data_IF_033077938413
#
_entry.id   IF_033077938413
#
_cell.length_a   1.000
_cell.length_b   1.000
_cell.length_c   1.000
_cell.angle_alpha   90.00
_cell.angle_beta   90.00
_cell.angle_gamma   90.00
#
_symmetry.space_group_name_H-M   'P 1'
#
loop_
_entity.id
_entity.type
_entity.pdbx_description
1 polymer ?
#
# COMPACT_ATOMS: atom_id res chain seq x y z
N UNK A 1 74.46 -3.77 -30.86
CA UNK A 1 73.36 -2.61 -30.56
C UNK A 1 72.81 -2.67 -29.33
N UNK A 2 72.93 -1.62 -28.67
CA UNK A 2 72.00 -1.03 -27.45
C UNK A 2 70.74 -1.02 -27.08
N UNK A 3 70.02 -1.03 -26.28
CA UNK A 3 68.45 -0.71 -25.96
C UNK A 3 67.60 -1.79 -25.22
N UNK A 4 67.31 -2.63 -24.71
CA UNK A 4 66.57 -1.58 -23.11
C UNK A 4 65.12 -1.40 -23.99
N UNK A 5 63.69 -2.00 -23.17
CA UNK A 5 63.47 -1.98 -22.03
C UNK A 5 62.26 -2.71 -21.65
N UNK A 6 61.52 -3.33 -20.65
CA UNK A 6 61.01 -2.85 -19.34
C UNK A 6 59.86 -3.66 -18.85
N UNK A 7 60.65 -4.12 -17.36
CA UNK A 7 59.91 -4.62 -16.59
C UNK A 7 58.69 -4.19 -16.41
N UNK A 8 57.22 -5.04 -16.47
CA UNK A 8 56.24 -4.88 -15.36
C UNK A 8 55.42 -6.07 -15.34
N UNK A 9 55.53 -6.76 -13.84
CA UNK A 9 54.80 -6.58 -12.79
C UNK A 9 53.35 -7.26 -12.57
N UNK A 10 53.19 -9.03 -12.65
CA UNK A 10 52.44 -9.16 -11.80
C UNK A 10 51.60 -8.68 -10.93
N UNK A 11 50.36 -7.62 -11.02
CA UNK A 11 49.39 -7.43 -9.80
C UNK A 11 47.97 -8.22 -10.03
N UNK A 12 48.04 -8.93 -9.04
CA UNK A 12 46.45 -8.80 -8.41
C UNK A 12 45.65 -8.33 -8.93
N UNK A 13 44.44 -8.88 -9.55
CA UNK A 13 43.01 -8.18 -10.25
C UNK A 13 42.39 -8.82 -9.00
N UNK A 14 42.27 -8.56 -7.73
CA UNK A 14 41.50 -8.31 -6.54
C UNK A 14 40.36 -6.94 -6.87
N UNK A 15 39.54 -6.89 -6.66
CA UNK A 15 37.97 -5.84 -6.77
C UNK A 15 37.90 -5.57 -8.04
N UNK A 16 36.96 -5.78 -8.67
CA UNK A 16 35.76 -5.05 -8.68
C UNK A 16 34.26 -5.98 -9.16
N UNK A 17 34.45 -6.52 -8.22
CA UNK A 17 32.59 -6.88 -8.09
C UNK A 17 31.82 -5.71 -8.35
N UNK A 18 31.05 -5.09 -9.23
CA UNK A 18 30.54 -3.83 -9.23
C UNK A 18 29.56 -3.94 -8.75
N UNK A 19 28.81 -2.92 -7.75
CA UNK A 19 27.64 -2.57 -7.44
C UNK A 19 26.69 -2.85 -8.25
N UNK A 20 26.64 -2.23 -9.44
CA UNK A 20 25.54 -2.11 -10.62
C UNK A 20 25.19 -3.54 -11.35
N UNK A 21 25.87 -4.75 -10.94
CA UNK A 21 25.98 -6.27 -11.32
C UNK A 21 24.65 -6.81 -10.38
N UNK A 22 25.01 -6.64 -9.19
CA UNK A 22 23.94 -6.85 -8.33
C UNK A 22 22.65 -6.19 -7.86
N UNK A 23 22.39 -4.61 -8.88
CA UNK A 23 21.45 -3.54 -8.98
C UNK A 23 20.42 -4.26 -9.96
N UNK A 24 21.26 -5.70 -11.07
CA UNK A 24 20.93 -5.45 -12.27
C UNK A 24 20.45 -6.76 -12.07
N UNK A 25 20.54 -7.40 -10.99
CA UNK A 25 20.72 -8.75 -10.93
C UNK A 25 19.00 -8.52 -10.12
N UNK A 26 18.65 -7.62 -9.08
CA UNK A 26 16.97 -6.77 -8.52
C UNK A 26 16.24 -7.06 -9.71
N UNK A 27 16.79 -6.47 -10.54
CA UNK A 27 15.51 -6.61 -11.89
C UNK A 27 15.20 -7.91 -12.30
N UNK A 28 15.45 -8.71 -11.59
CA UNK A 28 14.98 -9.93 -12.23
C UNK A 28 14.25 -10.98 -11.19
N UNK A 29 14.70 -10.52 -9.79
CA UNK A 29 14.05 -11.50 -8.30
C UNK A 29 11.99 -11.49 -8.47
N UNK A 30 11.46 -12.28 -8.13
CA UNK A 30 10.44 -12.65 -8.06
C UNK A 30 10.00 -12.22 -7.03
N UNK A 31 10.51 -12.06 -5.83
CA UNK A 31 9.91 -11.32 -4.50
C UNK A 31 10.66 -10.74 -4.00
N UNK A 32 10.48 -9.38 -3.27
CA UNK A 32 11.32 -8.09 -2.77
C UNK A 32 11.84 -8.56 -1.70
N UNK A 33 11.60 -9.65 -0.75
CA UNK A 33 12.16 -10.79 0.28
C UNK A 33 12.54 -11.86 -0.08
N UNK A 34 13.36 -12.85 0.46
CA UNK A 34 14.02 -14.24 0.46
C UNK A 34 12.96 -14.67 -0.72
N UNK A 35 13.33 -14.91 -1.80
CA UNK A 35 13.07 -15.18 -3.11
C UNK A 35 12.73 -16.81 -3.00
N UNK A 36 13.30 -17.59 -2.29
CA UNK A 36 13.73 -19.10 -2.07
C UNK A 36 12.60 -19.56 -0.98
N UNK A 37 11.84 -18.31 0.17
CA UNK A 37 11.01 -18.71 0.95
C UNK A 37 9.63 -18.61 0.54
N UNK A 38 8.93 -19.59 -0.68
CA UNK A 38 7.93 -19.87 -1.02
C UNK A 38 6.78 -20.39 -0.42
N UNK A 39 5.69 -20.39 0.00
CA UNK A 39 4.60 -20.42 0.31
C UNK A 39 4.63 -21.23 1.96
N UNK A 40 5.40 -20.45 2.70
CA UNK A 40 5.96 -20.07 4.52
C UNK A 40 6.05 -18.57 4.47
N UNK A 41 5.09 -18.64 5.87
CA UNK A 41 5.52 -17.26 6.46
C UNK A 41 6.79 -17.50 6.81
N UNK A 42 7.37 -15.88 7.00
CA UNK A 42 8.88 -15.48 7.50
C UNK A 42 9.03 -14.40 8.09
N UNK A 43 9.62 -13.30 9.01
CA UNK A 43 9.51 -12.21 9.84
C UNK A 43 10.99 -11.66 9.28
N UNK A 44 10.76 -10.23 8.93
CA UNK A 44 11.59 -9.46 9.11
C UNK A 44 11.96 -7.95 9.61
N UNK A 45 12.72 -7.69 9.95
CA UNK A 45 13.02 -6.71 11.10
C UNK A 45 13.44 -5.73 9.75
N UNK A 46 12.76 -4.29 9.92
CA UNK A 46 12.66 -3.46 9.40
C UNK A 46 12.82 -2.76 9.91
N UNK A 47 13.37 -1.12 9.91
CA UNK A 47 13.61 0.04 10.44
C UNK A 47 12.22 0.81 10.43
N UNK A 48 11.42 1.24 11.41
CA UNK A 48 10.54 2.17 11.14
C UNK A 48 10.54 3.76 10.42
N UNK A 49 10.10 3.66 9.25
CA UNK A 49 10.05 4.98 8.71
C UNK A 49 10.42 6.27 9.69
N UNK A 50 10.90 6.91 9.37
CA UNK A 50 10.56 8.34 10.32
C UNK A 50 11.39 7.97 11.73
N UNK A 51 11.76 6.88 12.39
CA UNK A 51 12.27 6.46 13.42
C UNK A 51 13.00 5.53 13.30
N UNK A 52 14.45 5.63 12.98
CA UNK A 52 15.53 4.28 12.40
C UNK A 52 15.89 3.87 13.63
N UNK A 53 15.42 4.28 14.65
CA UNK A 53 16.43 4.03 15.96
C UNK A 53 15.36 2.89 16.88
N UNK A 54 14.30 2.65 15.96
CA UNK A 54 13.37 1.54 15.98
C UNK A 54 12.88 0.72 14.81
N UNK A 55 13.10 -0.86 14.92
CA UNK A 55 12.89 -1.50 14.55
C UNK A 55 11.27 -2.76 14.65
N UNK A 56 10.72 -2.62 13.32
CA UNK A 56 9.03 -3.50 13.51
C UNK A 56 9.82 -4.57 12.65
N UNK A 57 8.83 -5.54 13.07
CA UNK A 57 8.57 -7.04 12.68
C UNK A 57 7.54 -7.27 11.55
N UNK A 58 7.82 -7.46 10.74
CA UNK A 58 7.04 -7.68 9.53
C UNK A 58 6.77 -9.03 9.39
N UNK A 59 5.46 -9.87 9.21
CA UNK A 59 5.10 -11.00 8.63
C UNK A 59 5.13 -11.09 7.34
N UNK A 60 5.87 -12.17 6.37
CA UNK A 60 6.05 -12.30 5.01
C UNK A 60 5.24 -13.48 4.68
N UNK A 61 4.27 -13.24 3.24
CA UNK A 61 3.82 -14.39 2.79
C UNK A 61 4.77 -14.39 1.55
N UNK A 62 5.38 -15.05 0.47
CA UNK A 62 5.37 -14.97 -1.25
C UNK A 62 4.71 -16.30 -1.68
N UNK A 63 3.82 -15.80 -2.16
CA UNK A 63 3.10 -16.83 -3.04
C UNK A 63 3.27 -17.29 -4.82
N UNK A 64 3.22 -17.95 -5.09
CA UNK A 64 2.98 -18.63 -6.78
C UNK A 64 1.90 -18.90 -7.10
N UNK A 65 0.81 -19.00 -6.83
CA UNK A 65 -0.11 -19.40 -6.57
C UNK A 65 -1.69 -18.63 -7.17
N UNK A 66 -2.54 -19.07 -7.71
CA UNK A 66 -3.71 -18.13 -7.87
C UNK A 66 -3.88 -16.98 -6.38
N UNK A 67 -4.86 -16.00 -6.93
CA UNK A 67 -5.33 -14.66 -5.69
C UNK A 67 -5.02 -15.53 -4.31
N UNK A 68 -4.72 -15.51 -3.09
CA UNK A 68 -5.01 -16.09 -1.94
C UNK A 68 -6.30 -15.67 -1.33
N UNK A 69 -6.73 -16.39 -0.46
CA UNK A 69 -8.23 -16.73 0.15
C UNK A 69 -8.26 -15.98 1.63
N UNK A 70 -9.10 -16.00 2.27
CA UNK A 70 -8.91 -15.56 3.90
C UNK A 70 -8.18 -16.49 4.84
N UNK A 71 -8.34 -17.87 4.56
CA UNK A 71 -7.22 -18.75 5.22
C UNK A 71 -5.92 -18.62 4.96
N UNK A 72 -5.26 -17.84 4.02
CA UNK A 72 -4.27 -17.43 3.94
C UNK A 72 -3.86 -16.15 4.81
N UNK A 73 -4.64 -15.55 5.04
CA UNK A 73 -4.57 -14.26 6.16
C UNK A 73 -5.09 -14.82 7.42
N UNK A 74 -5.05 -16.13 7.75
CA UNK A 74 -5.84 -16.45 8.94
C UNK A 74 -4.57 -16.02 10.46
N UNK A 75 -3.48 -16.06 9.85
CA UNK A 75 -2.83 -15.56 11.13
C UNK A 75 -2.71 -14.13 11.18
N UNK A 76 -2.74 -13.29 10.09
CA UNK A 76 -2.92 -11.99 10.15
C UNK A 76 -4.32 -11.46 10.66
N UNK A 77 -5.19 -11.92 10.37
CA UNK A 77 -6.83 -11.40 11.12
C UNK A 77 -6.99 -11.98 12.55
N UNK A 78 -5.78 -12.91 13.01
CA UNK A 78 -5.72 -12.59 14.47
C UNK A 78 -5.44 -11.78 15.51
N UNK A 79 -6.24 -11.07 15.40
CA UNK A 79 -6.16 -9.48 16.55
C UNK A 79 -7.42 -9.79 17.41
N UNK A 80 -7.53 -9.40 18.81
CA UNK A 80 -8.76 -9.44 19.34
C UNK A 80 -9.35 -7.93 19.24
N UNK A 81 -10.05 -7.60 20.14
CA UNK A 81 -11.24 -6.99 19.82
C UNK A 81 -10.65 -5.42 20.05
N UNK A 82 -9.32 -5.30 20.56
CA UNK A 82 -8.80 -4.26 20.56
C UNK A 82 -7.98 -3.26 19.21
N UNK A 83 -7.50 -4.51 18.07
CA UNK A 83 -6.81 -3.85 16.77
C UNK A 83 -8.48 -3.59 16.12
N UNK A 84 -8.09 -2.92 14.98
CA UNK A 84 -9.17 -2.31 13.84
C UNK A 84 -8.03 -2.84 12.42
N UNK A 85 -8.08 -4.24 12.00
CA UNK A 85 -7.57 -4.79 11.00
C UNK A 85 -7.99 -3.80 9.47
N UNK A 86 -6.84 -3.57 9.02
CA UNK A 86 -7.07 -3.34 7.90
C UNK A 86 -6.15 -3.59 6.47
N UNK A 87 -6.80 -3.50 5.64
CA UNK A 87 -5.89 -3.86 3.86
C UNK A 87 -5.75 -3.27 3.20
N UNK A 88 -4.33 -2.99 2.71
CA UNK A 88 -4.04 -2.26 1.54
C UNK A 88 -3.79 -3.47 -0.47
N UNK A 89 -4.47 -3.34 -0.70
CA UNK A 89 -3.92 -4.09 -2.10
C UNK A 89 -3.47 -3.42 -3.43
N UNK A 90 -2.39 -3.90 -3.49
CA UNK A 90 -1.36 -3.00 -4.56
C UNK A 90 -0.82 -4.20 -5.21
N UNK A 91 0.30 -3.26 -5.99
CA UNK A 91 1.65 -4.08 -6.72
C UNK A 91 2.64 -4.56 -5.70
N UNK A 92 3.68 -5.15 -5.63
CA UNK A 92 4.79 -5.60 -5.42
C UNK A 92 5.89 -4.33 -5.15
N UNK A 93 5.74 -4.08 -5.92
CA UNK A 93 6.69 -2.39 -5.98
C UNK A 93 6.58 -1.76 -4.94
N UNK A 94 5.17 -1.24 -4.99
CA UNK A 94 4.28 -0.22 -4.64
C UNK A 94 4.50 -0.85 -3.13
N UNK A 95 3.90 -1.79 -2.94
CA UNK A 95 3.96 -2.61 -1.30
C UNK A 95 5.11 -2.90 -0.71
N UNK A 96 6.43 -2.79 -1.57
CA UNK A 96 7.75 -2.89 -0.64
C UNK A 96 8.59 -1.38 -0.78
N UNK A 97 8.03 -0.72 -0.89
CA UNK A 97 8.12 0.98 -1.00
C UNK A 97 7.28 1.42 0.09
N UNK A 98 6.29 1.05 0.57
CA UNK A 98 5.08 1.21 1.70
C UNK A 98 6.40 0.92 2.99
N UNK A 99 6.46 -0.50 2.89
CA UNK A 99 7.08 -1.02 3.60
C UNK A 99 8.75 -0.93 4.19
N UNK A 100 9.46 -0.20 3.05
CA UNK A 100 10.67 0.59 3.14
C UNK A 100 10.61 1.93 3.90
N UNK A 101 9.81 2.39 3.29
CA UNK A 101 9.60 3.99 3.05
C UNK A 101 8.49 5.10 4.28
N UNK A 102 7.25 3.91 4.12
CA UNK A 102 6.23 4.26 4.72
C UNK A 102 5.05 4.72 4.13
N UNK A 103 3.94 5.16 4.51
CA UNK A 103 3.38 5.90 3.30
C UNK A 103 3.18 7.20 3.83
N UNK A 104 3.54 7.59 2.26
CA UNK A 104 4.32 9.35 1.81
C UNK A 104 2.85 9.77 1.27
N UNK A 105 1.47 10.49 1.81
CA UNK A 105 1.18 11.01 0.88
C UNK A 105 1.24 12.10 0.18
N UNK A 106 2.22 13.13 0.12
CA UNK A 106 2.81 13.91 -0.69
C UNK A 106 3.93 13.10 -2.09
N UNK A 107 3.95 11.70 -2.15
CA UNK A 107 4.16 10.92 -3.45
C UNK A 107 3.02 10.46 -3.92
N UNK A 108 2.14 10.20 -3.40
CA UNK A 108 0.45 10.23 -4.14
C UNK A 108 0.49 10.89 -5.37
N UNK A 109 0.49 10.63 -6.14
CA UNK A 109 0.45 11.33 -7.87
C UNK A 109 -1.10 11.83 -8.27
N UNK A 110 -1.24 12.75 -8.35
CA UNK A 110 -2.93 13.23 -9.04
C UNK A 110 -2.37 12.56 -10.03
N UNK A 111 -2.11 12.23 -11.03
CA UNK A 111 -1.73 11.07 -12.43
C UNK A 111 -2.65 9.63 -12.35
N UNK A 112 -2.97 9.53 -11.29
CA UNK A 112 -3.87 8.05 -10.66
C UNK A 112 -5.39 8.61 -10.91
N UNK A 113 -5.55 9.83 -10.96
CA UNK A 113 -6.43 10.94 -11.06
C UNK A 113 -7.62 10.74 -9.83
N UNK A 114 -8.85 10.84 -10.24
CA UNK A 114 -9.92 11.22 -9.12
C UNK A 114 -10.32 9.92 -8.44
N UNK A 115 -10.04 10.02 -6.84
CA UNK A 115 -10.83 9.03 -6.38
C UNK A 115 -12.21 9.31 -5.44
N UNK A 116 -12.62 8.14 -4.58
CA UNK A 116 -14.05 8.22 -3.93
C UNK A 116 -13.70 9.94 -2.92
N UNK A 117 -12.22 9.66 -2.46
CA UNK A 117 -12.63 10.52 -1.03
C UNK A 117 -11.12 11.34 -1.38
N UNK A 118 -10.44 11.48 -2.32
CA UNK A 118 -9.28 12.24 -2.79
C UNK A 118 -9.20 12.36 -4.21
N UNK A 119 -8.37 13.53 -4.58
CA UNK A 119 -8.06 14.01 -5.88
C UNK A 119 -6.30 13.13 -6.01
N UNK A 120 -6.36 11.73 -5.85
CA UNK A 120 -4.39 11.16 -5.77
C UNK A 120 -3.85 11.45 -4.70
N UNK A 121 -4.48 11.80 -3.38
CA UNK A 121 -3.27 12.31 -2.44
C UNK A 121 -3.54 11.26 -1.46
N UNK A 122 -4.83 10.65 -1.12
CA UNK A 122 -5.35 9.57 -0.04
C UNK A 122 -4.41 8.46 -0.40
N UNK A 123 -4.40 7.42 0.92
CA UNK A 123 -3.88 5.86 1.10
C UNK A 123 -4.81 5.62 1.73
N UNK A 124 -5.75 4.54 0.67
CA UNK A 124 -6.83 3.57 0.74
C UNK A 124 -6.66 2.32 1.46
N UNK A 125 -7.71 2.37 2.12
CA UNK A 125 -7.08 1.10 2.68
C UNK A 125 -8.86 0.41 2.96
N UNK A 126 -9.26 -0.99 3.55
CA UNK A 126 -10.24 -1.43 3.26
C UNK A 126 -10.54 -2.60 4.68
N UNK A 127 -11.55 -2.76 5.50
CA UNK A 127 -12.23 -4.01 6.52
C UNK A 127 -12.48 -5.27 5.83
N UNK A 128 -12.64 -4.92 4.05
CA UNK A 128 -12.55 -6.55 3.34
C UNK A 128 -11.45 -6.76 3.00
N UNK A 129 -11.59 -7.88 2.78
CA UNK A 129 -10.50 -9.16 2.08
C UNK A 129 -10.52 -9.16 0.88
N UNK A 130 -11.96 -9.63 1.03
CA UNK A 130 -12.97 -10.76 -0.07
C UNK A 130 -12.89 -10.01 -1.32
N UNK A 131 -12.64 -10.86 -2.66
CA UNK A 131 -12.75 -9.96 -4.20
C UNK A 131 -13.84 -9.89 -4.26
N UNK A 132 -15.30 -10.78 -3.65
CA UNK A 132 -16.62 -10.35 -3.78
C UNK A 132 -17.76 -9.47 -3.64
N UNK A 133 -17.03 -8.78 -2.27
CA UNK A 133 -17.05 -6.98 -1.90
C UNK A 133 -16.45 -6.62 -1.94
N UNK A 134 -15.51 -6.31 -2.79
CA UNK A 134 -14.46 -5.11 -3.44
C UNK A 134 -13.51 -5.06 -2.59
N UNK A 135 -13.01 -5.93 -1.41
CA UNK A 135 -12.06 -5.80 -0.71
C UNK A 135 -10.45 -5.71 -1.04
N UNK A 136 -9.47 -5.84 -0.69
CA UNK A 136 -8.12 -5.92 -1.12
C UNK A 136 -7.71 -6.81 -2.10
N UNK A 137 -8.39 -7.83 -1.73
CA UNK A 137 -7.96 -8.46 -3.31
C UNK A 137 -8.75 -8.07 -4.56
N UNK A 138 -10.10 -7.68 -4.51
CA UNK A 138 -10.36 -7.09 -5.85
C UNK A 138 -9.07 -5.73 -6.19
N UNK A 139 -8.95 -5.18 -5.38
CA UNK A 139 -7.85 -4.03 -5.45
C UNK A 139 -6.45 -4.58 -6.18
N UNK A 140 -5.98 -5.28 -5.45
CA UNK A 140 -4.77 -6.24 -6.12
C UNK A 140 -4.67 -6.88 -7.16
N UNK A 141 -5.96 -7.58 -7.33
CA UNK A 141 -6.11 -8.78 -8.57
C UNK A 141 -7.11 -8.21 -9.80
N UNK A 142 -7.84 -7.38 -9.44
CA UNK A 142 -8.66 -7.33 -10.38
C UNK A 142 -8.78 -5.71 -11.15
N UNK A 143 -8.36 -5.13 -10.87
CA UNK A 143 -7.69 -3.55 -11.12
C UNK A 143 -7.21 -3.40 -12.27
N UNK A 144 -7.98 -2.57 -13.81
CA UNK A 144 -7.59 -2.64 -14.86
C UNK A 144 -6.01 -2.74 -14.71
N UNK A 145 -5.46 -1.91 -14.09
CA UNK A 145 -4.20 -1.53 -13.74
C UNK A 145 -3.26 -2.73 -13.21
N UNK A 146 -4.35 -4.09 -13.15
CA UNK A 146 -3.27 -5.30 -12.44
C UNK A 146 -2.01 -6.02 -13.68
N UNK A 147 -0.88 -6.03 -13.25
CA UNK A 147 0.08 -6.74 -13.48
C UNK A 147 0.35 -7.96 -12.89
N UNK A 148 1.59 -9.02 -13.06
CA UNK A 148 1.48 -10.39 -12.55
C UNK A 148 1.83 -9.96 -11.39
N UNK A 149 2.40 -9.40 -10.50
CA UNK A 149 3.17 -9.04 -9.59
C UNK A 149 2.33 -8.29 -8.30
N UNK A 150 1.29 -8.57 -7.86
CA UNK A 150 0.38 -8.52 -7.06
C UNK A 150 0.96 -8.85 -5.50
N UNK A 151 0.46 -7.29 -4.28
CA UNK A 151 0.43 -7.50 -3.20
C UNK A 151 -0.34 -7.03 -2.58
N UNK A 152 -0.61 -7.86 -1.12
CA UNK A 152 -1.64 -7.20 -0.04
C UNK A 152 -0.85 -6.46 1.50
N UNK A 153 -1.04 -5.73 1.87
CA UNK A 153 -0.45 -5.34 3.32
C UNK A 153 -1.91 -5.53 3.83
N UNK A 154 -1.26 -5.92 5.35
CA UNK A 154 -2.62 -5.68 6.42
C UNK A 154 -1.61 -5.05 7.74
N UNK A 155 -2.86 -3.92 8.50
CA UNK A 155 -2.45 -2.80 9.62
C UNK A 155 -3.44 -3.06 10.31
N UNK A 156 -2.91 -3.29 11.65
CA UNK A 156 -2.94 -3.74 12.56
C UNK A 156 -3.14 -2.65 13.57
N UNK A 157 -4.29 -1.57 13.47
CA UNK A 157 -4.19 -0.06 13.99
C UNK A 157 -4.90 -0.43 15.26
N UNK A 158 -4.27 -0.04 16.62
CA UNK A 158 -5.05 -0.18 17.90
C UNK A 158 -6.67 0.83 18.10
N UNK A 159 -7.14 0.15 18.47
CA UNK A 159 -8.59 1.35 18.27
C UNK A 159 -8.60 2.89 19.10
N UNK A 160 -7.74 2.70 19.74
CA UNK A 160 -7.14 4.11 20.42
C UNK A 160 -6.46 4.75 19.27
N UNK A 161 -5.50 4.32 18.71
CA UNK A 161 -4.55 5.37 17.69
C UNK A 161 -6.40 5.69 16.34
N UNK A 162 -6.99 5.09 16.35
CA UNK A 162 -8.00 5.73 15.20
C UNK A 162 -8.97 6.43 15.85
N UNK A 163 -9.21 6.17 17.23
CA UNK A 163 -10.30 7.23 17.84
C UNK A 163 -9.56 8.32 18.38
N UNK A 164 -8.26 8.54 18.35
CA UNK A 164 -7.63 9.60 18.51
C UNK A 164 -7.85 10.77 17.66
N UNK A 165 -8.87 9.98 15.87
CA UNK A 165 -8.08 11.27 14.69
C UNK A 165 -9.56 10.77 14.62
N UNK A 166 -10.70 10.21 14.98
CA UNK A 166 -12.14 9.96 14.91
C UNK A 166 -12.82 11.39 14.79
N UNK A 167 -12.41 12.49 16.15
CA UNK A 167 -12.53 14.05 15.77
C UNK A 167 -12.48 14.75 14.78
N UNK A 168 -11.39 14.39 13.71
CA UNK A 168 -11.19 14.90 12.63
C UNK A 168 -11.44 14.35 11.09
N UNK A 169 -12.21 13.12 11.80
CA UNK A 169 -12.48 12.17 10.51
C UNK A 169 -13.83 12.59 9.70
N UNK A 170 -14.08 12.52 8.55
CA UNK A 170 -15.11 12.64 7.53
C UNK A 170 -15.97 11.14 7.43
N UNK A 171 -17.04 11.13 8.11
CA UNK A 171 -17.31 9.74 8.36
C UNK A 171 -18.69 9.96 7.22
N UNK A 172 -18.89 8.48 6.37
CA UNK A 172 -20.14 9.05 5.23
C UNK A 172 -20.75 7.38 5.45
N UNK A 173 -22.21 7.57 5.49
CA UNK A 173 -22.86 6.40 5.55
C UNK A 173 -23.31 5.77 4.50
N UNK A 174 -23.88 4.42 4.43
CA UNK A 174 -24.26 3.87 3.48
C UNK A 174 -25.96 4.52 3.76
N UNK A 175 -26.54 4.73 4.66
CA UNK A 175 -27.67 5.14 5.11
C UNK A 175 -28.36 6.34 4.91
N UNK A 176 -26.53 7.01 4.54
CA UNK A 176 -26.84 8.50 4.08
C UNK A 176 -27.13 8.77 2.36
N UNK A 177 -27.21 8.21 2.12
CA UNK A 177 -26.35 7.90 0.41
C UNK A 177 -26.58 9.43 -0.29
N UNK A 178 -27.15 10.50 -0.30
CA UNK A 178 -27.14 11.46 -0.93
C UNK A 178 -25.76 12.64 -0.43
N UNK A 179 -25.64 12.39 1.06
CA UNK A 179 -24.23 13.12 1.46
C UNK A 179 -22.84 12.22 0.75
N UNK A 180 -22.88 11.05 0.79
CA UNK A 180 -22.20 10.48 0.10
C UNK A 180 -21.70 10.78 -0.91
N UNK A 181 -23.29 10.85 -1.90
CA UNK A 181 -22.38 11.33 -3.75
C UNK A 181 -21.99 12.20 -3.76
N UNK A 182 -22.42 13.71 -2.53
CA UNK A 182 -21.82 14.60 -3.18
C UNK A 182 -20.78 15.17 -2.65
N UNK A 183 -20.45 14.14 -2.01
CA UNK A 183 -19.20 14.03 -1.31
C UNK A 183 -18.14 13.30 -2.48
N UNK A 184 -18.37 12.45 -2.75
CA UNK A 184 -17.33 11.92 -3.66
C UNK A 184 -17.96 12.22 -5.17
N UNK A 185 -19.01 12.63 -5.42
CA UNK A 185 -19.18 13.84 -7.33
C UNK A 185 -18.16 14.91 -7.17
N UNK A 186 -17.94 15.32 -5.98
CA UNK A 186 -16.37 16.37 -5.81
C UNK A 186 -15.41 16.47 -6.54
N UNK A 187 -15.20 15.49 -5.66
CA UNK A 187 -13.80 14.47 -6.44
C UNK A 187 -14.02 14.07 -7.97
N UNK A 188 -14.91 12.60 -8.24
CA UNK A 188 -14.72 12.14 -9.70
C UNK A 188 -15.38 12.65 -10.11
N UNK A 189 -16.37 13.96 -10.58
CA UNK A 189 -16.14 14.63 -11.41
C UNK A 189 -15.70 15.37 -11.97
N UNK A 190 -14.38 15.78 -11.70
CA UNK A 190 -13.42 16.46 -12.08
C UNK A 190 -14.12 17.97 -12.47
N UNK A 191 -15.06 18.67 -12.02
CA UNK A 191 -15.64 19.82 -11.95
C UNK A 191 -15.34 20.79 -11.19
N UNK A 192 -15.05 20.47 -10.15
CA UNK A 192 -14.54 21.15 -9.00
C UNK A 192 -13.18 21.57 -9.16
N UNK A 193 -12.73 22.82 -8.49
CA UNK A 193 -11.00 23.37 -8.69
C UNK A 193 -10.34 22.21 -7.22
N UNK A 194 -9.31 21.59 -7.46
CA UNK A 194 -8.40 21.22 -6.83
C UNK A 194 -8.12 21.83 -5.15
N UNK A 195 -8.00 23.36 -5.74
CA UNK A 195 -7.82 24.21 -4.36
C UNK A 195 -8.98 23.92 -3.21
N UNK A 196 -10.20 24.04 -4.17
CA UNK A 196 -11.82 23.78 -3.01
C UNK A 196 -12.04 22.62 -2.43
N UNK A 197 -11.22 21.24 -3.19
CA UNK A 197 -11.15 20.08 -2.58
C UNK A 197 -10.12 19.85 -1.59
N UNK A 198 -8.76 20.40 -1.98
CA UNK A 198 -7.74 21.11 -0.87
C UNK A 198 -8.79 21.58 0.54
N UNK A 199 -9.43 22.22 0.16
CA UNK A 199 -10.03 23.17 1.56
C UNK A 199 -10.83 22.00 2.40
N UNK A 200 -12.19 21.80 1.94
CA UNK A 200 -12.64 20.43 2.09
C UNK A 200 -11.95 19.06 2.91
N UNK A 201 -10.56 18.91 2.25
CA UNK A 201 -9.88 18.11 3.62
C UNK A 201 -8.92 18.88 4.17
N UNK A 202 -9.43 19.73 4.10
CA UNK A 202 -8.50 21.25 5.23
C UNK A 202 -8.93 20.97 6.83
N UNK A 203 -7.68 19.83 7.39
CA UNK A 203 -7.85 19.20 8.74
C UNK A 203 -8.43 17.96 9.00
N UNK A 204 -9.02 17.57 7.71
CA UNK A 204 -9.32 15.99 7.86
C UNK A 204 -8.40 15.05 8.08
N UNK A 205 -8.77 14.41 8.79
CA UNK A 205 -7.54 13.46 9.36
C UNK A 205 -7.55 12.06 8.07
N UNK A 206 -8.84 11.97 8.26
CA UNK A 206 -9.20 10.41 7.09
C UNK A 206 -11.06 10.32 6.80
N UNK A 207 -11.33 10.12 5.93
CA UNK A 207 -12.24 10.04 5.13
C UNK A 207 -12.72 8.42 5.29
N UNK A 208 -13.96 8.46 5.43
CA UNK A 208 -14.57 6.36 6.00
C UNK A 208 -15.85 6.45 5.17
N UNK A 209 -16.01 5.36 4.81
CA UNK A 209 -17.15 5.38 3.87
C UNK A 209 -17.41 4.21 2.74
N UNK A 210 -18.67 3.68 2.99
CA UNK A 210 -18.52 2.93 1.18
C UNK A 210 -17.82 2.76 0.16
N UNK A 211 -17.73 1.86 -0.89
CA UNK A 211 -17.52 2.14 -2.21
C UNK A 211 -18.34 2.38 -2.97
N UNK A 212 -18.12 3.71 -4.01
CA UNK A 212 -19.10 3.46 -4.67
C UNK A 212 -18.98 2.84 -6.29
N UNK A 213 -19.72 2.77 -7.08
CA UNK A 213 -19.81 2.41 -8.69
C UNK A 213 -20.00 3.72 -9.33
N UNK A 214 -19.12 4.06 -10.52
CA UNK A 214 -18.91 4.87 -11.54
C UNK A 214 -19.20 4.48 -12.80
N UNK A 215 -20.05 5.25 -13.63
CA UNK A 215 -19.16 4.65 -14.75
C UNK A 215 -19.45 6.25 -16.21
N UNK A 216 -18.13 6.39 -16.47
CA UNK A 216 -17.58 7.40 -16.39
C UNK A 216 -17.78 8.93 -15.55
N UNK A 217 -18.21 9.67 -14.96
CA UNK A 217 -18.26 10.49 -14.25
C UNK A 217 -19.53 10.66 -13.66
N UNK A 218 -20.34 9.58 -13.68
CA UNK A 218 -21.70 9.69 -12.90
C UNK A 218 -21.43 8.12 -11.87
N UNK A 219 -21.80 8.89 -10.53
CA UNK A 219 -22.24 7.62 -9.47
C UNK A 219 -23.64 6.68 -10.06
N UNK A 220 -23.36 5.39 -10.18
CA UNK A 220 -24.25 4.73 -11.00
C UNK A 220 -25.30 3.95 -9.47
N UNK A 221 -24.25 3.23 -8.44
CA UNK A 221 -24.58 2.85 -7.45
C UNK A 221 -23.57 3.15 -6.45
N UNK A 222 -24.27 2.86 -4.71
CA UNK A 222 -23.44 2.76 -3.36
C UNK A 222 -23.39 1.71 -2.71
N UNK A 223 -22.17 1.01 -2.78
CA UNK A 223 -22.20 -0.77 -2.92
C UNK A 223 -22.55 -1.18 -1.19
N UNK A 224 -23.64 -1.56 -1.03
CA UNK A 224 -23.81 -2.21 0.35
C UNK A 224 -22.57 -3.66 0.70
N UNK A 225 -22.04 -2.98 2.49
CA UNK A 225 -21.56 -3.86 2.87
C UNK A 225 -19.89 -3.64 2.16
N UNK A 226 -19.72 -2.76 1.52
CA UNK A 226 -18.48 -2.40 0.99
C UNK A 226 -17.64 -1.43 1.90
N UNK A 227 -16.29 -1.52 2.66
CA UNK A 227 -16.18 -0.33 3.38
C UNK A 227 -14.49 0.66 3.11
N UNK A 228 -14.34 1.65 2.97
CA UNK A 228 -13.02 2.09 2.63
C UNK A 228 -12.55 3.52 3.54
N UNK A 229 -11.68 3.50 3.89
CA UNK A 229 -11.05 4.74 4.56
C UNK A 229 -9.54 5.04 3.64
N UNK A 230 -10.20 6.45 3.89
CA UNK A 230 -9.07 7.09 3.03
C UNK A 230 -7.88 7.95 3.93
N UNK A 231 -6.63 7.24 4.02
CA UNK A 231 -5.56 8.67 4.90
C UNK A 231 -5.34 9.48 4.26
N UNK A 232 -5.77 11.11 4.88
CA UNK A 232 -4.98 11.89 4.50
C UNK A 232 -4.27 13.12 4.93
N UNK A 233 -4.04 12.26 6.85
CA UNK A 233 -3.09 12.96 7.78
C UNK A 233 -1.76 12.64 7.43
N UNK A 234 -0.31 13.56 6.94
CA UNK A 234 0.64 12.56 7.13
C UNK A 234 0.93 12.20 8.94
N UNK A 235 0.54 12.78 9.32
CA UNK A 235 0.48 12.36 11.18
C UNK A 235 -0.13 10.85 11.36
N UNK A 236 -1.11 10.86 11.07
CA UNK A 236 -2.32 9.66 11.03
C UNK A 236 -1.24 8.27 9.92
N UNK A 237 -0.70 8.83 9.10
CA UNK A 237 -0.18 7.84 8.00
C UNK A 237 1.30 7.14 8.76
N UNK A 238 1.83 8.32 9.40
CA UNK A 238 3.05 7.83 10.49
C UNK A 238 2.71 6.71 11.38
N UNK A 239 1.67 6.75 12.06
CA UNK A 239 1.57 5.60 12.93
C UNK A 239 0.91 4.41 12.21
N UNK A 240 0.10 4.71 11.06
CA UNK A 240 0.22 3.02 10.24
C UNK A 240 1.16 2.56 9.51
N UNK A 241 2.51 3.44 9.54
CA UNK A 241 3.97 2.63 9.58
C UNK A 241 4.20 1.67 10.52
N UNK A 242 4.40 2.48 11.91
CA UNK A 242 4.46 1.54 12.90
C UNK A 242 3.26 0.16 13.44
N UNK A 243 2.22 0.00 12.46
CA UNK A 243 1.30 -0.88 12.94
C UNK A 243 0.91 -1.74 11.68
N UNK A 244 2.05 -1.71 10.63
CA UNK A 244 2.11 -2.68 9.45
C UNK A 244 2.56 -3.83 10.13
N UNK A 245 1.73 -4.71 9.86
CA UNK A 245 1.80 -6.05 10.67
C UNK A 245 2.45 -7.60 9.75
N UNK A 246 1.53 -7.29 8.68
CA UNK A 246 2.00 -8.45 7.77
C UNK A 246 1.80 -7.72 6.17
N UNK A 247 2.65 -8.53 5.09
CA UNK A 247 2.39 -8.55 3.94
C UNK A 247 2.11 -10.00 3.20
N UNK A 248 1.78 -9.97 2.18
CA UNK A 248 1.19 -11.17 0.78
C UNK A 248 2.09 -10.82 -0.11
N UNK A 249 3.10 -10.94 -0.79
CA UNK A 249 3.24 -11.03 -1.79
C UNK A 249 2.82 -12.18 -3.04
N UNK A 250 2.58 -12.06 -4.28
CA UNK A 250 1.95 -13.09 -4.96
C UNK A 250 2.35 -12.44 -6.33
N UNK A 251 2.81 -13.61 -6.94
CA UNK A 251 3.64 -13.67 -8.03
C UNK A 251 2.70 -14.55 -9.74
N UNK A 252 2.39 -14.20 -9.91
CA UNK A 252 1.29 -14.98 -10.70
C UNK A 252 2.70 -15.62 -12.18
N UNK A 253 2.87 -17.06 -12.23
CA UNK A 253 3.59 -17.52 -13.16
C UNK A 253 2.94 -17.76 -14.59
#
# INVERSE_FOLDING_TARGET
MLSACFKRSTRILRHRFNATFSQKLRSCARFPYQEENVGKWFTKEIPIPHDPFHVRTINILNLTEKCPDADTFSKALKGGDVFRVLFHGTDQKSAQDIIENGVRLDKLHSETGPEDFSFGRGFYLTENLEREVRGALFWAFDSPSCNAKQAVLVFKIPNDVIDKYRANAKILSYHNQEELRSFVEKFRAGETLQRELEKILENVSYVEGPEVKMLGKRIVDVLEGTHQICILSEELAKWFDRHLDSAVFVNKQ
#
